data_IF_833490011506
#
_entry.id   IF_833490011506
#
_cell.length_a   1.000
_cell.length_b   1.000
_cell.length_c   1.000
_cell.angle_alpha   90.00
_cell.angle_beta   90.00
_cell.angle_gamma   90.00
#
_symmetry.space_group_name_H-M   'P 1'
#
loop_
_entity.id
_entity.type
_entity.pdbx_description
1 polymer ?
#
# COMPACT_ATOMS: atom_id res chain seq x y z
N UNK A 1 -23.39 0.02 -16.14
CA UNK A 1 -22.73 1.02 -15.86
C UNK A 1 -21.38 0.98 -15.65
N UNK A 2 -21.14 1.66 -16.57
CA UNK A 2 -19.62 1.77 -16.70
C UNK A 2 -18.63 2.76 -16.21
N UNK A 3 -18.35 1.80 -15.04
CA UNK A 3 -17.30 2.80 -14.01
C UNK A 3 -16.26 4.14 -15.14
N UNK A 4 -16.27 5.05 -15.60
CA UNK A 4 -15.49 5.93 -16.06
C UNK A 4 -13.85 6.20 -15.02
N UNK A 5 -12.84 5.91 -15.70
CA UNK A 5 -11.61 5.52 -15.15
C UNK A 5 -11.18 7.02 -15.29
N UNK A 6 -11.46 8.13 -14.29
CA UNK A 6 -10.65 9.49 -13.90
C UNK A 6 -9.34 9.25 -14.02
N UNK A 7 -8.92 9.36 -14.87
CA UNK A 7 -7.23 9.34 -15.05
C UNK A 7 -7.02 10.54 -14.00
N UNK A 8 -6.46 10.28 -12.77
CA UNK A 8 -6.12 11.05 -11.49
C UNK A 8 -4.60 11.33 -11.92
N UNK A 9 -4.58 12.70 -12.28
CA UNK A 9 -3.01 13.73 -12.49
C UNK A 9 -1.59 12.55 -11.44
N UNK A 10 -1.46 12.09 -11.86
CA UNK A 10 0.03 11.28 -11.11
C UNK A 10 0.32 12.36 -10.18
N UNK A 11 0.55 12.81 -9.16
CA UNK A 11 1.59 13.43 -8.27
C UNK A 11 2.82 12.92 -8.29
N UNK A 12 3.55 13.48 -9.25
CA UNK A 12 5.26 13.11 -9.20
C UNK A 12 5.69 13.39 -7.66
N UNK A 13 6.01 12.00 -7.11
CA UNK A 13 6.75 12.26 -5.58
C UNK A 13 7.84 11.85 -6.34
N UNK A 14 8.95 13.32 -5.16
CA UNK A 14 10.26 13.03 -5.35
C UNK A 14 10.78 11.78 -4.64
N UNK A 15 11.29 10.92 -5.21
CA UNK A 15 11.45 9.86 -4.32
C UNK A 15 13.61 9.63 -4.09
N UNK A 16 13.67 9.49 -2.65
CA UNK A 16 15.03 9.50 -2.07
C UNK A 16 15.25 8.48 -1.87
N UNK A 17 16.43 7.94 -1.83
CA UNK A 17 16.93 6.79 -1.29
C UNK A 17 16.93 5.96 -0.18
N UNK A 18 16.18 7.91 0.14
CA UNK A 18 16.12 6.96 1.79
C UNK A 18 14.64 7.45 2.60
N UNK A 19 13.82 6.94 2.69
CA UNK A 19 12.50 6.77 3.31
C UNK A 19 11.82 6.36 4.04
N UNK A 20 10.94 6.41 4.47
CA UNK A 20 9.82 5.40 6.04
C UNK A 20 9.09 4.73 5.39
N UNK A 21 8.87 3.45 6.44
CA UNK A 21 7.79 2.91 6.14
C UNK A 21 6.79 2.78 6.79
N UNK A 22 5.92 2.99 7.00
CA UNK A 22 4.68 2.98 7.75
C UNK A 22 3.74 1.87 7.50
N UNK A 23 3.82 1.07 8.55
CA UNK A 23 3.11 -0.40 9.08
C UNK A 23 1.87 0.00 9.75
N UNK A 24 0.43 0.07 9.38
CA UNK A 24 -0.82 -0.28 10.51
C UNK A 24 -1.46 -1.70 10.18
N UNK A 25 -0.99 -2.41 11.27
CA UNK A 25 -1.65 -3.97 11.57
C UNK A 25 -3.10 -3.67 12.78
N UNK A 26 -3.83 -3.91 11.92
CA UNK A 26 -5.32 -3.76 12.96
C UNK A 26 -5.85 -5.35 12.94
N UNK A 27 -6.19 -5.69 13.48
CA UNK A 27 -6.98 -6.82 13.93
C UNK A 27 -7.92 -7.17 12.47
N UNK A 28 -8.47 -6.14 11.82
CA UNK A 28 -9.11 -6.63 10.45
C UNK A 28 -7.98 -6.13 9.41
N UNK A 29 -7.61 -5.36 9.33
CA UNK A 29 -6.53 -5.18 8.04
C UNK A 29 -5.10 -4.57 8.32
N UNK A 30 -4.25 -5.08 6.97
CA UNK A 30 -3.01 -4.60 7.41
C UNK A 30 -2.52 -4.14 6.08
N UNK A 31 -1.98 -2.70 6.75
CA UNK A 31 -1.82 -1.62 5.89
C UNK A 31 -0.20 -1.22 5.55
N UNK A 32 0.53 -1.56 4.48
CA UNK A 32 1.47 -0.91 4.18
C UNK A 32 1.79 0.00 3.69
N UNK A 33 2.48 1.20 4.09
CA UNK A 33 2.75 2.90 3.25
C UNK A 33 4.26 3.14 3.08
N UNK A 34 5.04 3.22 2.24
CA UNK A 34 6.20 4.09 1.86
C UNK A 34 6.14 5.49 1.51
N UNK A 35 6.63 6.47 2.46
CA UNK A 35 6.95 7.62 2.39
C UNK A 35 8.31 7.91 2.11
N UNK A 36 7.93 9.30 1.47
CA UNK A 36 9.37 9.93 1.28
C UNK A 36 9.59 10.45 3.10
N UNK A 37 10.72 11.33 3.71
CA UNK A 37 11.09 11.89 4.57
C UNK A 37 9.76 13.09 5.02
N UNK A 38 9.41 14.11 3.78
CA UNK A 38 8.76 14.66 3.57
C UNK A 38 7.16 14.19 4.08
N UNK A 39 6.45 12.65 4.21
CA UNK A 39 5.78 12.08 4.75
C UNK A 39 4.76 12.07 3.26
N UNK A 40 4.94 12.54 1.96
CA UNK A 40 4.74 12.09 0.61
C UNK A 40 4.17 10.78 0.36
N UNK A 41 3.43 10.21 0.06
CA UNK A 41 3.36 8.81 0.35
C UNK A 41 3.73 8.00 -1.92
N UNK A 42 4.70 7.62 -1.49
CA UNK A 42 5.33 7.33 -2.84
C UNK A 42 4.32 5.63 -2.96
N UNK A 43 4.37 4.44 -2.49
CA UNK A 43 3.57 3.45 -3.32
C UNK A 43 2.56 3.03 -1.46
N UNK A 44 1.45 2.66 -1.54
CA UNK A 44 0.75 1.65 -0.65
C UNK A 44 0.20 0.61 -1.08
N UNK A 45 0.07 -0.81 -0.11
CA UNK A 45 -0.42 -1.82 -0.10
C UNK A 45 -1.31 -2.34 1.21
N UNK A 46 -2.46 -3.25 0.80
CA UNK A 46 -2.94 -3.70 1.96
C UNK A 46 -3.31 -5.19 1.37
N UNK A 47 -3.50 -5.75 2.86
CA UNK A 47 -4.31 -7.55 2.57
C UNK A 47 -5.28 -7.34 1.45
N UNK A 48 -6.37 -6.25 1.97
CA UNK A 48 -7.44 -6.04 0.92
C UNK A 48 -7.06 -5.86 -0.23
N UNK A 49 -6.02 -5.37 -0.61
CA UNK A 49 -5.91 -4.05 -2.42
C UNK A 49 -5.46 -5.87 -2.96
N UNK A 50 -4.75 -6.22 -2.27
CA UNK A 50 -4.12 -8.08 -2.87
C UNK A 50 -5.55 -8.86 -2.90
N UNK A 51 -6.44 -8.57 -2.54
CA UNK A 51 -7.35 -9.78 -2.93
C UNK A 51 -7.68 -10.62 -1.56
N UNK A 52 -7.15 -10.17 -0.62
CA UNK A 52 -7.74 -11.58 1.10
C UNK A 52 -9.10 -10.73 1.64
N UNK A 53 -9.86 -11.54 1.86
CA UNK A 53 -11.29 -11.04 2.27
C UNK A 53 -11.68 -11.97 3.67
N UNK A 54 -12.37 -10.79 4.38
CA UNK A 54 -12.73 -11.29 5.78
C UNK A 54 -11.65 -11.42 6.65
N UNK A 55 -11.40 -12.68 7.38
CA UNK A 55 -10.33 -13.54 8.43
C UNK A 55 -8.88 -13.04 8.15
N UNK A 56 -9.05 -13.59 6.50
CA UNK A 56 -7.37 -14.07 5.86
C UNK A 56 -6.61 -13.04 5.58
N UNK A 57 -7.59 -11.21 5.95
CA UNK A 57 -6.66 -10.36 5.79
C UNK A 57 -5.56 -9.97 6.93
N UNK A 58 -5.91 -10.73 7.90
CA UNK A 58 -5.07 -10.25 9.16
C UNK A 58 -4.17 -11.33 9.24
N UNK A 59 -4.01 -12.58 8.36
CA UNK A 59 -2.99 -13.39 8.54
C UNK A 59 -1.09 -12.64 8.18
N UNK A 60 -0.43 -13.30 8.79
CA UNK A 60 1.07 -12.81 8.41
C UNK A 60 1.40 -13.25 7.07
N UNK A 61 0.51 -14.07 6.04
CA UNK A 61 1.51 -14.60 4.71
C UNK A 61 0.50 -13.43 4.04
N UNK A 62 -0.60 -12.72 4.05
CA UNK A 62 -1.27 -11.67 3.71
C UNK A 62 -0.25 -10.37 4.01
N UNK A 63 0.11 -10.44 4.85
CA UNK A 63 1.13 -8.92 5.49
C UNK A 63 2.37 -9.21 4.93
N UNK A 64 2.88 -10.10 4.35
CA UNK A 64 4.09 -10.36 3.49
C UNK A 64 3.89 -9.94 1.86
N UNK A 65 2.34 -10.42 1.30
CA UNK A 65 2.50 -10.18 0.68
C UNK A 65 2.28 -8.77 -0.21
N UNK A 66 1.19 -7.89 0.65
CA UNK A 66 1.08 -6.81 0.87
C UNK A 66 2.26 -6.11 0.86
N UNK A 67 3.16 -6.52 1.42
CA UNK A 67 4.75 -5.80 1.85
C UNK A 67 5.42 -6.14 0.67
N UNK A 68 5.66 -6.91 0.00
CA UNK A 68 6.24 -7.24 -1.00
C UNK A 68 5.38 -6.40 -2.03
N UNK A 69 4.03 -6.64 -2.67
CA UNK A 69 3.17 -5.70 -3.47
C UNK A 69 4.12 -4.16 -3.50
N UNK A 70 3.84 -3.62 -2.51
CA UNK A 70 4.33 -2.07 -1.97
C UNK A 70 5.49 -1.93 -2.18
N UNK A 71 6.48 -2.92 -2.00
CA UNK A 71 8.14 -2.47 -2.64
C UNK A 71 8.26 -2.69 -4.01
N UNK A 72 7.51 -3.61 -4.69
CA UNK A 72 7.58 -3.47 -6.38
C UNK A 72 7.04 -2.46 -7.37
N UNK A 73 5.80 -1.80 -6.37
CA UNK A 73 5.06 -0.60 -6.76
C UNK A 73 5.92 0.80 -7.00
N UNK A 74 6.73 0.55 -5.80
CA UNK A 74 7.74 1.84 -5.53
C UNK A 74 8.71 1.97 -6.46
#
# INVERSE_FOLDING_TARGET
MAKSKKVTKKRIVVIEPVGQAHINATFNNIIVTLTNNNGQTISWSSAGKMGFKGSKKNTPYAAGQAASDCGKVA
#
